data_IF_591429481684
#
_entry.id   IF_591429481684
#
_cell.length_a   1.000
_cell.length_b   1.000
_cell.length_c   1.000
_cell.angle_alpha   90.00
_cell.angle_beta   90.00
_cell.angle_gamma   90.00
#
_symmetry.space_group_name_H-M   'P 1'
#
loop_
_entity.id
_entity.type
_entity.pdbx_description
1 polymer ?
#
# COMPACT_ATOMS: atom_id res chain seq x y z
N UNK A 1 -4.34 23.30 -9.68
CA UNK A 1 -3.96 22.25 -8.78
C UNK A 1 -2.47 22.82 -8.69
N UNK A 2 -1.54 22.22 -7.49
CA UNK A 2 -0.52 21.97 -7.61
C UNK A 2 0.13 20.48 -7.93
N UNK A 3 0.90 19.83 -8.45
CA UNK A 3 1.05 18.83 -8.69
C UNK A 3 0.88 18.01 -7.40
N UNK A 4 0.39 16.59 -7.38
CA UNK A 4 0.80 15.72 -6.35
C UNK A 4 2.30 15.24 -5.93
N UNK A 5 2.36 15.60 -4.72
CA UNK A 5 3.78 14.76 -4.05
C UNK A 5 3.67 13.20 -4.50
N UNK A 6 4.64 12.88 -5.09
CA UNK A 6 5.11 11.21 -5.61
C UNK A 6 5.85 11.02 -4.24
N UNK A 7 5.81 9.83 -4.82
CA UNK A 7 6.79 8.79 -3.70
C UNK A 7 8.43 8.76 -5.06
N UNK A 8 9.60 9.31 -4.55
CA UNK A 8 10.57 9.12 -5.49
C UNK A 8 10.57 8.14 -5.88
N UNK A 9 11.08 8.02 -7.33
CA UNK A 9 11.62 6.13 -7.89
C UNK A 9 10.66 5.31 -8.04
N UNK A 10 9.83 5.84 -7.25
CA UNK A 10 8.23 4.43 -7.68
C UNK A 10 7.36 5.16 -8.61
N UNK A 11 7.48 3.64 -9.95
CA UNK A 11 6.15 3.48 -10.92
C UNK A 11 5.30 2.60 -9.99
N UNK A 12 4.59 2.74 -11.07
CA UNK A 12 2.97 1.82 -10.52
C UNK A 12 3.18 0.41 -11.08
N UNK A 13 3.92 0.34 -12.84
CA UNK A 13 4.29 -0.91 -13.05
C UNK A 13 4.85 -1.81 -12.23
N UNK A 14 6.09 -1.70 -11.59
CA UNK A 14 6.91 -2.29 -10.66
C UNK A 14 6.39 -2.77 -9.84
N UNK A 15 5.44 -1.89 -9.27
CA UNK A 15 4.43 -2.82 -8.11
C UNK A 15 3.23 -3.79 -9.11
N UNK A 16 2.69 -3.83 -9.73
CA UNK A 16 1.70 -4.27 -10.80
C UNK A 16 2.64 -5.45 -11.30
N UNK A 17 3.51 -5.29 -11.70
CA UNK A 17 4.53 -6.63 -12.17
C UNK A 17 4.97 -7.20 -10.96
N UNK A 18 4.82 -7.03 -10.02
CA UNK A 18 5.48 -7.87 -8.60
C UNK A 18 3.89 -8.87 -8.02
N UNK A 19 3.15 -7.94 -8.28
CA UNK A 19 1.16 -8.49 -7.53
C UNK A 19 0.74 -9.45 -8.43
N UNK A 20 1.32 -8.75 -9.98
CA UNK A 20 0.34 -10.35 -11.17
C UNK A 20 1.27 -11.48 -11.06
N UNK A 21 2.27 -11.59 -10.34
CA UNK A 21 2.99 -12.92 -10.68
C UNK A 21 2.53 -13.56 -9.25
N UNK A 22 2.76 -15.10 -9.42
CA UNK A 22 2.27 -16.46 -8.67
C UNK A 22 3.48 -15.94 -7.13
N UNK A 23 2.79 -16.13 -5.92
CA UNK A 23 1.34 -16.94 -5.83
C UNK A 23 0.07 -15.82 -5.54
N UNK A 24 0.46 -14.32 -5.54
CA UNK A 24 -0.43 -13.58 -5.57
C UNK A 24 -1.56 -12.79 -6.65
N UNK A 25 -0.86 -13.57 -8.42
CA UNK A 25 -2.41 -13.37 -8.93
C UNK A 25 -2.92 -12.12 -8.83
N UNK A 26 -2.77 -11.30 -8.67
CA UNK A 26 -3.74 -9.99 -8.90
C UNK A 26 -4.14 -9.58 -9.92
N UNK A 27 -5.27 -9.26 -10.70
CA UNK A 27 -5.52 -8.33 -11.85
C UNK A 27 -5.89 -7.11 -11.58
N UNK A 28 -5.43 -6.06 -11.66
CA UNK A 28 -5.76 -4.95 -11.79
C UNK A 28 -6.42 -4.14 -12.73
N UNK A 29 -7.90 -3.37 -11.77
CA UNK A 29 -8.62 -2.54 -12.91
C UNK A 29 -7.53 -1.25 -12.34
N UNK A 30 -8.01 -0.59 -13.91
CA UNK A 30 -7.79 1.30 -13.62
C UNK A 30 -8.42 2.05 -13.65
N UNK A 31 -8.71 2.92 -13.54
CA UNK A 31 -10.21 3.63 -13.09
C UNK A 31 -9.38 5.21 -13.18
N UNK A 32 -10.03 6.59 -13.79
CA UNK A 32 -9.58 7.92 -13.78
C UNK A 32 -10.34 8.43 -12.28
N UNK A 33 -9.42 9.32 -11.75
CA UNK A 33 -9.96 10.10 -10.56
C UNK A 33 -11.49 11.11 -11.37
N UNK A 34 -12.54 10.90 -10.58
CA UNK A 34 -13.35 11.80 -11.21
C UNK A 34 -13.51 13.19 -10.24
N UNK A 35 -12.51 13.12 -9.90
CA UNK A 35 -11.87 14.88 -8.65
C UNK A 35 -11.03 15.42 -8.83
N UNK A 36 -9.82 14.36 -9.02
CA UNK A 36 -8.52 15.14 -9.52
C UNK A 36 -8.04 14.95 -10.70
N UNK A 37 -7.71 15.98 -11.38
CA UNK A 37 -7.45 15.51 -13.20
C UNK A 37 -6.21 14.61 -13.36
N UNK A 38 -5.90 14.03 -14.16
CA UNK A 38 -4.58 13.06 -14.29
C UNK A 38 -4.44 12.27 -13.03
N UNK A 39 -5.21 12.27 -12.19
CA UNK A 39 -5.21 11.00 -11.02
C UNK A 39 -5.53 9.44 -11.77
N UNK A 40 -5.00 8.72 -11.25
CA UNK A 40 -5.97 7.57 -11.81
C UNK A 40 -5.68 6.12 -10.73
N UNK A 41 -6.46 5.43 -10.22
CA UNK A 41 -6.79 4.32 -9.50
C UNK A 41 -6.32 3.16 -9.98
N UNK A 42 -5.29 2.01 -9.87
CA UNK A 42 -5.31 0.97 -9.62
C UNK A 42 -6.31 0.07 -8.78
N UNK A 43 -6.76 -1.04 -8.98
CA UNK A 43 -7.87 -1.50 -8.01
C UNK A 43 -7.58 -2.96 -8.61
N UNK A 44 -7.28 -4.15 -7.34
CA UNK A 44 -7.21 -5.32 -7.25
C UNK A 44 -7.90 -6.12 -5.86
N UNK A 45 -8.71 -7.39 -6.37
CA UNK A 45 -9.08 -7.59 -4.86
C UNK A 45 -8.59 -9.17 -5.41
N UNK A 46 -8.49 -10.36 -3.99
CA UNK A 46 -7.81 -11.23 -4.26
C UNK A 46 -8.11 -12.25 -3.02
N UNK A 47 -9.12 -13.33 -3.25
CA UNK A 47 -9.32 -13.87 -1.68
C UNK A 47 -8.91 -15.13 -1.71
N UNK A 48 -8.03 -15.09 -0.63
CA UNK A 48 -7.68 -16.82 -0.09
C UNK A 48 -8.66 -17.80 -0.27
N UNK A 49 -8.31 -18.83 -1.13
CA UNK A 49 -9.16 -19.63 -1.25
C UNK A 49 -9.28 -20.66 0.06
N UNK A 50 -7.76 -20.75 1.16
CA UNK A 50 -8.00 -21.43 2.08
C UNK A 50 -8.35 -21.19 3.24
N UNK A 51 -8.39 -19.62 3.36
CA UNK A 51 -8.43 -18.97 4.69
C UNK A 51 -9.82 -18.10 4.31
N UNK A 52 -10.44 -17.71 3.07
CA UNK A 52 -11.33 -17.20 3.18
C UNK A 52 -11.07 -15.16 2.78
N UNK A 53 -9.73 -15.11 3.72
CA UNK A 53 -8.94 -13.66 3.77
C UNK A 53 -9.49 -13.03 2.45
N UNK A 54 -9.87 -11.96 2.40
CA UNK A 54 -9.62 -10.76 1.44
C UNK A 54 -8.76 -9.67 1.43
N UNK A 55 -7.50 -10.22 -0.03
CA UNK A 55 -6.41 -9.02 -0.03
C UNK A 55 -7.63 -7.93 -0.96
N UNK A 56 -7.33 -6.62 -0.68
CA UNK A 56 -7.86 -5.42 -1.37
C UNK A 56 -6.41 -4.49 -1.59
N UNK A 57 -6.48 -4.36 -3.11
CA UNK A 57 -4.96 -3.18 -3.19
C UNK A 57 -5.68 -2.03 -4.03
N UNK A 58 -5.33 -0.97 -3.77
CA UNK A 58 -5.37 0.40 -4.15
C UNK A 58 -4.05 1.31 -4.38
N UNK A 59 -3.73 1.47 -6.07
CA UNK A 59 -2.64 2.75 -6.07
C UNK A 59 -3.28 4.00 -6.78
N UNK A 60 -2.74 4.70 -6.20
CA UNK A 60 -2.92 5.46 -6.80
C UNK A 60 -1.88 6.43 -7.59
N UNK A 61 -2.18 7.24 -8.97
CA UNK A 61 -0.93 7.22 -9.86
C UNK A 61 -1.19 8.66 -10.39
N UNK A 62 -0.56 9.31 -10.80
CA UNK A 62 -0.44 10.61 -11.42
C UNK A 62 0.38 10.80 -12.50
N UNK A 63 0.32 10.53 -13.31
CA UNK A 63 1.42 9.90 -14.55
C UNK A 63 1.51 8.46 -14.56
N UNK A 64 3.11 8.27 -14.61
CA UNK A 64 3.75 6.76 -14.13
C UNK A 64 3.96 6.81 -12.98
N UNK A 65 4.08 7.57 -11.92
CA UNK A 65 4.64 7.54 -10.52
C UNK A 65 3.13 7.52 -9.52
N UNK A 66 3.69 6.89 -8.46
CA UNK A 66 2.61 6.57 -7.36
C UNK A 66 2.83 8.00 -6.43
N UNK A 67 1.10 8.53 -5.96
CA UNK A 67 1.33 9.06 -4.75
C UNK A 67 0.65 8.32 -3.91
N UNK A 68 0.79 7.56 -3.63
CA UNK A 68 -0.02 6.81 -2.55
C UNK A 68 -0.49 5.34 -2.90
N UNK A 69 -0.43 4.35 -1.72
CA UNK A 69 -0.65 3.24 -2.26
C UNK A 69 -1.11 2.09 -0.82
N UNK A 70 -2.78 1.61 -1.01
CA UNK A 70 -2.96 0.89 0.00
C UNK A 70 -3.41 -0.52 -0.30
N UNK A 71 -3.02 -1.37 0.94
CA UNK A 71 -2.40 -2.55 1.06
C UNK A 71 -3.60 -2.93 2.19
N UNK A 72 -5.08 -3.85 1.91
CA UNK A 72 -5.53 -4.34 3.46
C UNK A 72 -5.75 -5.66 3.31
N UNK A 73 -5.67 -6.80 4.52
CA UNK A 73 -6.17 -7.78 4.49
C UNK A 73 -7.22 -8.12 5.58
N UNK A 74 -8.26 -8.59 5.08
CA UNK A 74 -9.46 -8.67 5.44
C UNK A 74 -10.17 -10.07 5.98
N UNK A 75 -10.47 -10.44 6.89
CA UNK A 75 -10.93 -11.83 6.95
C UNK A 75 -11.15 -12.41 8.49
N UNK A 76 -11.55 -13.99 8.73
CA UNK A 76 -11.45 -14.40 10.07
C UNK A 76 -10.49 -15.09 9.93
N UNK A 77 -9.51 -14.36 11.05
CA UNK A 77 -8.38 -14.94 11.07
C UNK A 77 -7.46 -14.10 9.45
N UNK A 78 -7.60 -13.04 9.19
CA UNK A 78 -6.34 -12.02 8.56
C UNK A 78 -4.58 -11.80 8.90
N UNK A 79 -5.06 -12.09 10.54
CA UNK A 79 -3.40 -12.22 10.72
C UNK A 79 -2.25 -13.14 9.87
N UNK A 80 -2.63 -14.75 9.75
CA UNK A 80 -2.17 -15.51 9.54
C UNK A 80 -1.56 -15.33 7.65
N UNK A 81 -2.49 -14.40 6.95
CA UNK A 81 -2.29 -13.79 5.45
C UNK A 81 -1.80 -12.37 5.51
N UNK A 82 -1.73 -12.14 6.72
CA UNK A 82 -0.97 -9.96 6.61
C UNK A 82 0.70 -10.22 6.19
N UNK A 83 0.86 -11.26 5.85
CA UNK A 83 2.11 -11.37 5.53
C UNK A 83 2.59 -11.31 3.91
N UNK A 84 1.10 -11.12 2.89
CA UNK A 84 0.43 -10.81 1.99
C UNK A 84 1.10 -9.00 1.64
N UNK A 85 1.09 -8.34 2.65
CA UNK A 85 1.41 -6.82 2.59
C UNK A 85 2.47 -7.01 2.33
N UNK A 86 3.79 -7.76 2.44
CA UNK A 86 5.36 -7.78 2.22
C UNK A 86 5.87 -7.80 0.74
N UNK A 87 4.88 -7.63 -0.15
CA UNK A 87 5.60 -7.89 -1.27
C UNK A 87 5.26 -6.28 -2.15
N UNK A 88 4.77 -5.41 -1.62
CA UNK A 88 4.65 -4.53 -1.53
C UNK A 88 5.41 -3.36 -0.59
N UNK A 89 6.41 -4.53 0.17
CA UNK A 89 7.16 -3.13 0.42
C UNK A 89 8.54 -3.61 -0.19
N UNK A 90 8.15 -4.55 -0.64
CA UNK A 90 9.51 -5.31 -2.21
C UNK A 90 9.75 -4.24 -3.07
N UNK A 91 8.67 -3.15 -2.93
CA UNK A 91 8.38 -1.82 -3.86
C UNK A 91 8.71 -0.28 -3.64
N UNK A 92 9.18 -1.15 -2.41
CA UNK A 92 9.27 0.75 -1.57
C UNK A 92 10.07 0.91 -1.03
N UNK A 93 10.97 2.29 -1.06
CA UNK A 93 10.85 3.36 -2.24
C UNK A 93 12.72 3.49 -1.93
N UNK A 94 13.17 3.67 -3.48
CA UNK A 94 14.02 3.64 -3.65
C UNK A 94 14.74 5.67 -4.38
N UNK A 95 15.11 6.23 -3.85
CA UNK A 95 16.25 7.01 -3.65
C UNK A 95 17.36 7.35 -2.53
N UNK A 96 17.83 5.86 -2.08
CA UNK A 96 19.02 5.45 -0.80
C UNK A 96 18.86 4.26 0.45
N UNK A 97 17.20 3.95 0.26
CA UNK A 97 16.67 3.54 1.53
C UNK A 97 16.55 1.89 1.11
N UNK A 98 16.97 0.82 2.25
CA UNK A 98 16.93 -0.51 1.23
C UNK A 98 15.20 -1.56 1.11
N UNK A 99 14.83 -1.95 0.20
CA UNK A 99 13.06 -2.63 0.20
C UNK A 99 13.50 -3.47 1.12
N UNK A 100 14.24 -4.58 2.18
CA UNK A 100 14.70 -5.56 2.87
C UNK A 100 14.25 -4.54 3.86
N UNK A 101 14.38 -3.28 4.76
CA UNK A 101 14.40 -2.72 6.03
C UNK A 101 12.82 -2.67 5.45
N UNK A 102 12.54 -1.79 4.84
CA UNK A 102 11.04 -1.73 4.92
C UNK A 102 10.14 -2.81 4.80
N UNK A 103 10.63 -4.25 4.32
CA UNK A 103 9.95 -5.81 4.54
C UNK A 103 9.89 -6.15 6.20
N UNK A 104 11.56 -5.92 6.42
CA UNK A 104 11.72 -6.63 7.94
C UNK A 104 11.58 -5.86 9.31
N UNK A 105 10.80 -4.27 8.89
CA UNK A 105 10.18 -3.50 10.03
C UNK A 105 8.42 -3.87 9.97
N UNK A 106 7.62 -4.66 8.77
CA UNK A 106 6.48 -4.92 9.14
C UNK A 106 6.16 -6.32 9.40
N UNK A 107 7.33 -6.77 9.04
CA UNK A 107 7.34 -8.20 9.64
C UNK A 107 7.16 -8.13 11.05
N UNK A 108 8.36 -7.32 11.65
CA UNK A 108 8.11 -7.12 13.39
C UNK A 108 7.30 -6.29 13.66
N UNK A 109 6.42 -5.31 12.68
CA UNK A 109 5.11 -4.46 13.15
C UNK A 109 3.91 -4.89 13.43
N UNK A 110 3.70 -6.37 12.36
CA UNK A 110 2.38 -7.16 12.24
C UNK A 110 1.94 -7.48 13.57
N UNK A 111 2.88 -8.10 14.39
CA UNK A 111 2.83 -8.76 15.69
C UNK A 111 2.22 -7.31 16.92
N UNK A 112 3.04 -6.55 16.27
CA UNK A 112 2.56 -5.15 17.09
C UNK A 112 1.70 -4.26 17.15
N UNK A 113 1.08 -4.70 16.00
CA UNK A 113 0.08 -3.24 15.88
C UNK A 113 -1.57 -4.00 16.62
N UNK A 114 -1.86 -2.68 17.00
CA UNK A 114 -3.47 -3.11 17.78
C UNK A 114 -4.41 -2.26 17.12
N UNK A 115 -5.54 -2.31 17.69
CA UNK A 115 -7.51 -1.51 16.88
C UNK A 115 -6.52 -0.33 18.06
N UNK A 116 -6.60 0.49 16.72
CA UNK A 116 -6.15 2.05 17.41
C UNK A 116 -5.37 3.03 17.42
N UNK A 117 -4.43 1.63 17.39
CA UNK A 117 -2.91 1.85 17.75
C UNK A 117 -2.17 1.76 16.45
N UNK A 118 -2.03 2.80 15.51
CA UNK A 118 -1.20 2.32 14.25
C UNK A 118 0.12 2.19 14.72
N UNK A 119 0.69 1.70 13.71
CA UNK A 119 2.58 1.90 13.96
C UNK A 119 3.33 2.83 12.34
N UNK A 120 3.72 3.89 12.67
CA UNK A 120 4.14 4.46 11.51
C UNK A 120 5.83 4.37 11.83
N UNK A 121 5.96 4.40 9.90
CA UNK A 121 8.05 4.60 10.21
C UNK A 121 7.84 5.51 8.68
N UNK A 122 9.08 6.09 9.27
CA UNK A 122 9.17 7.23 8.08
C UNK A 122 10.67 6.94 7.10
N UNK A 123 10.90 7.19 5.98
CA UNK A 123 11.70 6.70 5.67
C UNK A 123 12.29 7.71 4.44
N UNK A 124 12.51 8.52 4.48
CA UNK A 124 12.88 9.59 3.45
C UNK A 124 11.63 10.93 3.13
N UNK A 125 11.24 10.86 1.96
CA UNK A 125 10.09 11.23 1.52
C UNK A 125 8.79 10.20 1.96
N UNK A 126 8.96 9.13 2.31
CA UNK A 126 7.89 8.21 2.44
C UNK A 126 7.39 8.01 3.52
N UNK A 127 6.16 7.90 4.20
CA UNK A 127 5.47 7.40 5.18
C UNK A 127 4.58 5.93 4.96
N UNK A 128 5.00 4.99 5.94
CA UNK A 128 4.59 3.89 6.25
C UNK A 128 3.77 3.87 7.41
N UNK A 129 2.18 3.48 7.09
CA UNK A 129 1.73 3.38 8.03
C UNK A 129 0.69 2.19 8.50
N UNK A 130 1.02 1.21 9.51
CA UNK A 130 0.42 -0.03 9.38
C UNK A 130 -0.84 0.28 10.65
N UNK A 131 -1.77 -0.34 10.00
CA UNK A 131 -2.89 -0.52 10.52
C UNK A 131 -3.54 -1.64 10.87
N UNK A 132 -4.40 -2.25 12.23
CA UNK A 132 -5.29 -3.47 12.02
C UNK A 132 -6.40 -3.50 12.99
N UNK A 133 -7.03 -3.88 12.72
CA UNK A 133 -7.99 -4.57 13.58
C UNK A 133 -7.55 -5.87 14.06
N UNK A 134 -6.52 -6.76 14.80
CA UNK A 134 -6.31 -8.29 14.63
C UNK A 134 -7.43 -8.83 15.55
N UNK A 135 -7.80 -9.67 14.96
CA UNK A 135 -7.15 -10.81 13.71
C UNK A 135 -7.93 -10.61 12.84
N UNK A 136 -8.32 -9.50 12.21
CA UNK A 136 -9.76 -9.35 11.57
C UNK A 136 -9.14 -8.31 10.21
N UNK A 137 -8.38 -7.43 10.28
CA UNK A 137 -7.73 -6.95 8.82
C UNK A 137 -6.63 -6.25 9.54
N UNK A 138 -5.80 -5.96 8.02
CA UNK A 138 -4.30 -5.66 8.52
C UNK A 138 -4.44 -4.41 7.49
N UNK A 139 -3.61 -3.38 7.04
CA UNK A 139 -3.91 -2.25 6.26
C UNK A 139 -2.67 -1.83 6.19
N UNK A 140 -1.69 -1.65 5.41
CA UNK A 140 -0.65 -0.81 4.89
C UNK A 140 -1.01 -0.04 3.62
N UNK A 141 -0.37 1.10 4.39
CA UNK A 141 -0.40 2.26 3.51
C UNK A 141 0.72 3.16 3.49
N UNK A 142 1.24 3.23 2.49
CA UNK A 142 2.18 4.12 1.81
C UNK A 142 1.89 5.09 1.03
N UNK A 143 2.28 6.55 1.60
CA UNK A 143 2.34 7.68 1.02
C UNK A 143 3.22 8.71 0.68
N UNK A 144 3.66 9.89 0.28
CA UNK A 144 4.61 10.84 0.19
C UNK A 144 4.20 12.02 1.53
N UNK A 145 5.37 11.79 2.23
CA UNK A 145 4.98 13.10 4.15
C UNK A 145 3.98 13.85 3.69
N UNK A 146 4.13 14.55 2.51
CA UNK A 146 3.15 15.57 2.16
C UNK A 146 1.33 15.23 1.57
N UNK A 147 1.53 13.85 1.30
CA UNK A 147 0.48 13.44 0.95
C UNK A 147 -0.84 14.00 1.41
N UNK A 148 -0.83 13.94 2.66
CA UNK A 148 -2.06 13.93 3.43
C UNK A 148 -2.43 15.78 3.82
N UNK A 149 -1.67 16.28 3.70
CA UNK A 149 -1.77 18.01 3.67
C UNK A 149 -2.14 18.23 2.32
N UNK A 150 -1.66 17.91 1.39
CA UNK A 150 -2.30 17.94 0.23
C UNK A 150 -3.38 17.47 -0.50
N UNK A 151 -3.68 15.93 0.30
CA UNK A 151 -5.21 15.64 -0.26
C UNK A 151 -6.11 16.38 0.92
N UNK A 152 -6.07 17.22 1.72
CA UNK A 152 -6.71 17.57 2.12
C UNK A 152 -7.13 18.96 1.52
N UNK A 153 -6.30 19.51 1.16
CA UNK A 153 -6.68 20.75 -0.25
C UNK A 153 -7.54 20.34 -1.19
N UNK A 154 -8.24 19.14 -1.38
CA UNK A 154 -8.99 18.47 -2.25
C UNK A 154 -10.82 17.50 -1.83
N UNK A 155 -10.90 18.12 -0.53
CA UNK A 155 -11.49 17.72 0.10
C UNK A 155 -13.18 19.03 0.49
#
# INVERSE_FOLDING_TARGET
MPPPPVLPGLFWVDITLNLEKEPYGFRFTMEPSNVIPGVKYHRAVKVDPDTGAEMWVEIATYGDKVLHYEVSVSGLNAEPTASWLLPYLATAPFDGNPQLESKAWAEKALGQVRQGAPLERRVGEAVFVLLGNPPTSYTLEVSHRDYESWSQHLR
#
